data_IF_304735473848
#
_entry.id   IF_304735473848
#
_cell.length_a   1.000
_cell.length_b   1.000
_cell.length_c   1.000
_cell.angle_alpha   90.00
_cell.angle_beta   90.00
_cell.angle_gamma   90.00
#
_symmetry.space_group_name_H-M   'P 1'
#
loop_
_entity.id
_entity.type
_entity.pdbx_description
1 polymer ?
#
# COMPACT_ATOMS: atom_id res chain seq x y z
N UNK A 1 -16.85 26.68 -11.58
CA UNK A 1 -16.45 25.02 -11.17
C UNK A 1 -17.48 23.80 -9.94
N UNK A 2 -17.90 22.53 -10.90
CA UNK A 2 -18.41 21.45 -9.91
C UNK A 2 -17.25 20.58 -9.54
N UNK A 3 -17.04 21.15 -7.90
CA UNK A 3 -16.36 20.17 -7.71
C UNK A 3 -17.16 18.99 -7.10
N UNK A 4 -16.69 17.73 -8.04
CA UNK A 4 -17.57 16.46 -7.82
C UNK A 4 -16.82 15.65 -6.74
N UNK A 5 -17.80 15.72 -5.50
CA UNK A 5 -17.28 14.70 -4.10
C UNK A 5 -17.36 13.15 -4.64
N UNK A 6 -15.88 13.12 -4.73
CA UNK A 6 -15.85 11.73 -4.73
C UNK A 6 -15.48 10.83 -3.85
N UNK A 7 -15.80 9.78 -3.33
CA UNK A 7 -15.13 9.08 -2.34
C UNK A 7 -13.52 8.67 -2.22
N UNK A 8 -12.88 8.48 -0.90
CA UNK A 8 -12.04 8.37 -0.67
C UNK A 8 -11.40 7.47 -1.57
N UNK A 9 -11.92 6.17 -1.77
CA UNK A 9 -11.95 4.22 -1.91
C UNK A 9 -11.70 5.03 -4.05
N UNK A 10 -12.68 5.64 -4.16
CA UNK A 10 -12.97 5.89 -5.34
C UNK A 10 -11.37 7.25 -5.92
N UNK A 11 -11.25 7.98 -5.53
CA UNK A 11 -9.74 8.73 -5.89
C UNK A 11 -8.90 7.96 -5.87
N UNK A 12 -8.65 6.82 -4.48
CA UNK A 12 -7.21 5.57 -4.60
C UNK A 12 -7.41 5.29 -5.48
N UNK A 13 -8.14 4.47 -6.11
CA UNK A 13 -8.78 3.64 -7.31
C UNK A 13 -8.04 4.27 -9.03
N UNK A 14 -8.19 5.15 -8.71
CA UNK A 14 -8.10 6.16 -10.12
C UNK A 14 -6.70 6.13 -9.97
N UNK A 15 -6.45 6.91 -8.94
CA UNK A 15 -5.21 7.31 -9.03
C UNK A 15 -3.68 6.23 -9.23
N UNK A 16 -4.26 5.00 -7.98
CA UNK A 16 -3.85 3.68 -8.60
C UNK A 16 -3.74 3.16 -10.29
N UNK A 17 -4.37 3.25 -10.83
CA UNK A 17 -4.81 3.27 -12.31
C UNK A 17 -3.84 3.77 -13.09
N UNK A 18 -4.14 4.97 -12.64
CA UNK A 18 -3.03 6.01 -13.67
C UNK A 18 -1.60 5.65 -13.68
N UNK A 19 -1.42 5.83 -12.04
CA UNK A 19 0.08 5.42 -11.86
C UNK A 19 0.75 4.31 -12.43
N UNK A 20 -0.43 2.76 -12.79
CA UNK A 20 0.13 1.83 -13.34
C UNK A 20 0.37 1.88 -14.72
N UNK A 21 -0.44 2.59 -15.23
CA UNK A 21 -0.63 2.65 -16.55
C UNK A 21 0.34 3.59 -17.11
N UNK A 22 0.91 4.58 -16.42
CA UNK A 22 1.85 5.26 -16.44
C UNK A 22 3.38 4.90 -16.76
N UNK A 23 3.53 3.90 -15.23
CA UNK A 23 4.86 4.22 -14.91
C UNK A 23 4.95 1.99 -14.88
N UNK A 24 3.96 1.76 -15.34
CA UNK A 24 4.11 0.03 -15.05
C UNK A 24 3.77 0.16 -13.49
N UNK A 25 3.98 -1.23 -13.11
CA UNK A 25 3.55 -2.06 -11.91
C UNK A 25 5.21 -1.71 -10.85
N UNK A 26 6.52 -1.63 -11.67
CA UNK A 26 7.22 -1.46 -11.08
C UNK A 26 7.42 -0.31 -10.70
N UNK A 27 7.86 0.90 -11.58
CA UNK A 27 7.39 2.34 -11.50
C UNK A 27 6.53 2.85 -10.40
N UNK A 28 5.59 2.26 -10.23
CA UNK A 28 3.89 2.85 -9.54
C UNK A 28 4.65 2.23 -8.10
N UNK A 29 5.42 1.52 -8.05
CA UNK A 29 5.91 0.60 -6.17
C UNK A 29 6.74 2.09 -6.13
N UNK A 30 7.88 2.17 -6.56
CA UNK A 30 8.63 2.97 -6.71
C UNK A 30 8.63 4.43 -5.88
N UNK A 31 7.64 4.86 -7.10
CA UNK A 31 7.08 6.23 -6.55
C UNK A 31 5.82 6.04 -5.12
N UNK A 32 5.73 5.31 -4.94
CA UNK A 32 5.46 5.24 -3.77
C UNK A 32 6.06 5.20 -2.43
N UNK A 33 7.38 4.20 -3.02
CA UNK A 33 8.31 4.11 -1.56
C UNK A 33 8.88 5.36 -2.06
N UNK A 34 9.18 6.65 -2.88
CA UNK A 34 9.52 7.67 -2.55
C UNK A 34 8.52 8.73 -2.10
N UNK A 35 6.92 8.80 -2.38
CA UNK A 35 6.08 9.80 -1.23
C UNK A 35 5.85 9.26 0.29
N UNK A 36 6.64 9.71 1.00
CA UNK A 36 6.34 9.50 2.53
C UNK A 36 7.43 8.89 3.07
N UNK A 37 8.57 8.57 2.10
CA UNK A 37 9.39 7.25 2.30
C UNK A 37 8.95 6.19 2.35
N UNK A 38 7.35 5.93 1.72
CA UNK A 38 7.04 4.42 1.54
C UNK A 38 6.17 3.98 2.72
N UNK A 39 5.61 5.59 3.44
CA UNK A 39 4.69 5.63 4.34
C UNK A 39 5.62 5.25 5.69
N UNK A 40 4.36 4.87 7.01
CA UNK A 40 5.18 5.08 8.30
C UNK A 40 5.16 3.22 8.39
N UNK A 41 6.43 2.66 9.11
CA UNK A 41 6.73 1.22 9.29
C UNK A 41 7.94 0.59 8.94
N UNK A 42 8.26 -0.27 9.92
CA UNK A 42 9.49 -0.74 9.01
C UNK A 42 9.05 -2.60 8.80
N UNK A 43 8.63 -2.72 8.03
CA UNK A 43 8.30 -4.08 7.77
C UNK A 43 9.41 -5.11 8.03
N UNK A 44 10.54 -5.00 7.67
CA UNK A 44 11.97 -5.90 7.83
C UNK A 44 11.59 -6.09 9.61
N UNK A 45 12.19 -5.21 9.84
CA UNK A 45 12.70 -4.86 11.65
C UNK A 45 11.22 -5.23 12.55
N UNK A 46 9.90 -5.04 12.38
CA UNK A 46 9.15 -5.65 12.90
C UNK A 46 8.69 -6.96 12.39
N UNK A 47 8.98 -7.32 11.44
CA UNK A 47 8.56 -8.87 10.92
C UNK A 47 9.43 -9.89 12.13
N UNK A 48 10.83 -9.20 12.26
CA UNK A 48 11.27 -10.64 12.98
C UNK A 48 11.56 -9.92 14.49
N UNK A 49 10.60 -9.08 14.63
CA UNK A 49 9.94 -8.61 16.13
C UNK A 49 8.94 -9.55 17.05
N UNK A 50 8.06 -9.90 15.80
CA UNK A 50 6.99 -10.66 16.30
C UNK A 50 7.55 -12.55 16.11
N UNK A 51 6.32 -13.34 16.57
CA UNK A 51 7.30 -14.46 17.16
C UNK A 51 6.59 -15.31 15.39
N UNK A 52 7.11 -16.20 15.23
CA UNK A 52 6.41 -16.84 13.70
C UNK A 52 5.70 -17.54 14.10
N UNK A 53 4.33 -17.67 13.81
CA UNK A 53 3.33 -18.59 13.88
C UNK A 53 3.29 -19.00 12.48
N UNK A 54 2.77 -20.51 13.13
CA UNK A 54 2.52 -21.41 12.19
C UNK A 54 0.81 -21.20 11.41
N UNK A 55 0.66 -21.90 10.74
CA UNK A 55 -0.83 -21.48 10.00
C UNK A 55 -1.69 -22.08 11.14
N UNK A 56 -1.91 -23.22 11.35
CA UNK A 56 -2.69 -23.74 12.77
C UNK A 56 -3.00 -22.49 14.06
N UNK A 57 -2.05 -22.05 14.18
CA UNK A 57 -1.68 -21.12 15.31
C UNK A 57 -2.24 -19.82 14.83
N UNK A 58 -2.22 -19.21 14.00
CA UNK A 58 -3.14 -18.43 13.11
C UNK A 58 -4.67 -18.19 13.28
N UNK A 59 -5.01 -19.20 12.80
CA UNK A 59 -6.53 -19.58 12.90
C UNK A 59 -7.32 -19.76 13.85
N UNK A 60 -5.95 -19.97 14.93
CA UNK A 60 -7.02 -20.39 16.42
C UNK A 60 -6.50 -19.03 17.06
N UNK A 61 -6.19 -18.07 16.64
CA UNK A 61 -6.07 -16.65 17.68
C UNK A 61 -7.72 -15.85 17.59
#
# INVERSE_FOLDING_TARGET
MTMKLMKNSEIKRIGTEALMKALGPIGMARYLEEYDNGGNGDYTKEKYQQPDYSVEEILNM
#
